data_IF_566579335605
#
_entry.id   IF_566579335605
#
_cell.length_a   1.000
_cell.length_b   1.000
_cell.length_c   1.000
_cell.angle_alpha   90.00
_cell.angle_beta   90.00
_cell.angle_gamma   90.00
#
_symmetry.space_group_name_H-M   'P 1'
#
loop_
_entity.id
_entity.type
_entity.pdbx_description
1 polymer ?
#
# COMPACT_ATOMS: atom_id res chain seq x y z
N UNK A 1 -0.39 24.64 4.52
CA UNK A 1 0.83 24.18 3.33
C UNK A 1 0.83 22.51 2.96
N UNK A 2 0.03 21.65 4.35
CA UNK A 2 0.21 19.87 4.10
C UNK A 2 -0.02 19.51 3.29
N UNK A 3 -1.43 19.48 2.40
CA UNK A 3 -2.49 19.17 1.50
C UNK A 3 -2.07 18.54 0.65
N UNK A 4 -0.58 18.92 0.22
CA UNK A 4 -0.12 18.00 -0.96
C UNK A 4 0.64 16.69 -0.50
N UNK A 5 1.25 16.89 0.92
CA UNK A 5 1.35 15.41 1.34
C UNK A 5 0.72 14.45 1.80
N UNK A 6 -0.63 14.81 2.40
CA UNK A 6 -1.65 14.42 2.64
C UNK A 6 -2.21 13.71 1.17
N UNK A 7 -2.76 14.64 0.43
CA UNK A 7 -2.84 14.14 -1.46
C UNK A 7 -1.95 12.80 -1.78
N UNK A 8 -0.55 12.57 -1.29
CA UNK A 8 0.56 11.53 -2.08
C UNK A 8 0.66 10.63 -1.32
N UNK A 9 0.16 10.98 0.03
CA UNK A 9 0.44 9.84 1.08
C UNK A 9 -1.17 9.17 1.28
N UNK A 10 -2.04 9.81 1.02
CA UNK A 10 -3.44 9.29 0.92
C UNK A 10 -4.10 9.11 -0.09
N UNK A 11 -3.76 9.81 -0.99
CA UNK A 11 -4.65 9.91 -2.18
C UNK A 11 -4.63 8.81 -3.07
N UNK A 12 -5.21 8.45 -4.34
CA UNK A 12 -6.03 7.76 -4.95
C UNK A 12 -4.27 7.29 -5.66
N UNK A 13 -3.76 6.23 -5.55
CA UNK A 13 -2.86 5.26 -6.68
C UNK A 13 -1.88 5.77 -5.59
N UNK A 14 -1.53 5.80 -4.24
CA UNK A 14 -0.29 6.29 -3.10
C UNK A 14 0.30 4.78 -3.40
N UNK A 15 0.02 3.95 -3.61
CA UNK A 15 0.28 2.72 -3.54
C UNK A 15 1.04 2.42 -4.68
N UNK A 16 0.63 2.93 -5.61
CA UNK A 16 0.93 2.86 -7.17
C UNK A 16 2.31 3.36 -7.25
N UNK A 17 2.70 4.94 -6.86
CA UNK A 17 3.80 5.75 -7.18
C UNK A 17 4.40 5.24 -6.22
N UNK A 18 4.48 4.54 -4.80
CA UNK A 18 5.44 4.62 -3.73
C UNK A 18 5.85 3.13 -4.35
N UNK A 19 5.09 1.84 -5.14
CA UNK A 19 5.63 1.09 -5.86
C UNK A 19 7.18 1.18 -6.90
N UNK A 20 6.12 1.96 -7.62
CA UNK A 20 7.24 2.75 -8.69
C UNK A 20 8.95 3.18 -8.42
N UNK A 21 8.54 3.90 -7.28
CA UNK A 21 9.73 4.72 -6.33
C UNK A 21 10.62 3.52 -5.73
N UNK A 22 10.08 2.23 -5.06
CA UNK A 22 11.06 1.39 -4.29
C UNK A 22 11.53 0.42 -5.61
N UNK A 23 10.50 0.23 -6.53
CA UNK A 23 11.18 -0.70 -7.70
C UNK A 23 12.79 0.03 -8.13
N UNK A 24 12.73 1.66 -8.03
CA UNK A 24 13.68 1.93 -8.74
C UNK A 24 15.54 1.12 -8.08
N UNK A 25 15.90 1.27 -6.71
CA UNK A 25 16.87 1.36 -5.81
C UNK A 25 17.13 -0.87 -6.40
N UNK A 26 16.27 -0.99 -5.49
CA UNK A 26 17.22 -2.84 -6.14
C UNK A 26 17.44 -2.76 -7.81
N UNK A 27 16.59 -2.35 -8.63
CA UNK A 27 16.85 -2.43 -10.16
C UNK A 27 18.57 -2.23 -10.31
N UNK A 28 18.39 -1.02 -10.03
CA UNK A 28 19.96 -0.05 -9.59
C UNK A 28 21.16 -1.12 -9.17
N UNK A 29 21.13 -1.31 -7.77
CA UNK A 29 21.92 -2.68 -6.96
C UNK A 29 22.15 -3.90 -7.90
N UNK A 30 21.53 -4.06 -8.53
CA UNK A 30 21.29 -5.14 -9.35
C UNK A 30 21.79 -5.33 -11.02
N UNK A 31 21.72 -4.36 -11.39
CA UNK A 31 21.80 -3.80 -12.44
C UNK A 31 23.39 -4.18 -13.22
N UNK A 32 24.52 -4.12 -12.25
CA UNK A 32 25.22 -4.26 -12.69
C UNK A 32 25.69 -5.95 -12.57
N UNK A 33 25.29 -6.77 -12.60
CA UNK A 33 25.55 -8.54 -12.26
C UNK A 33 25.08 -8.39 -13.87
N UNK A 34 24.21 -7.77 -14.85
CA UNK A 34 23.98 -8.11 -15.81
C UNK A 34 24.81 -7.57 -16.83
N UNK A 35 26.28 -7.54 -16.37
CA UNK A 35 27.41 -7.26 -17.23
C UNK A 35 28.23 -8.30 -17.35
N UNK A 36 28.09 -9.43 -16.27
CA UNK A 36 28.86 -10.27 -16.19
C UNK A 36 28.24 -11.11 -17.48
N UNK A 37 29.22 -11.96 -18.17
CA UNK A 37 29.06 -12.81 -19.19
C UNK A 37 28.35 -14.55 -18.59
N UNK A 38 26.77 -14.12 -18.52
CA UNK A 38 26.61 -15.82 -17.96
C UNK A 38 24.51 -15.92 -18.79
N UNK A 39 24.18 -17.00 -18.94
CA UNK A 39 23.35 -17.38 -19.31
C UNK A 39 21.70 -16.08 -18.86
N UNK A 40 20.84 -15.94 -19.89
CA UNK A 40 19.44 -15.68 -18.83
C UNK A 40 19.19 -16.24 -17.92
N UNK A 41 19.32 -17.41 -17.87
CA UNK A 41 18.55 -18.28 -17.09
C UNK A 41 19.60 -17.94 -15.75
N UNK A 42 20.51 -18.04 -15.59
CA UNK A 42 21.46 -17.39 -14.48
C UNK A 42 21.28 -16.26 -14.19
N UNK A 43 21.09 -15.36 -14.63
CA UNK A 43 20.90 -13.88 -14.61
C UNK A 43 19.58 -14.16 -13.49
N UNK A 44 18.80 -14.32 -13.94
CA UNK A 44 17.38 -14.61 -13.19
C UNK A 44 17.16 -15.47 -12.20
N UNK A 45 17.74 -16.63 -11.55
CA UNK A 45 18.21 -17.14 -10.47
C UNK A 45 18.83 -15.95 -9.65
N UNK A 46 19.45 -15.55 -10.12
CA UNK A 46 20.66 -14.52 -8.84
C UNK A 46 19.10 -13.52 -8.84
N UNK A 47 18.94 -12.81 -9.37
CA UNK A 47 18.30 -11.61 -9.40
C UNK A 47 17.32 -11.16 -9.59
N UNK A 48 16.10 -11.96 -9.61
CA UNK A 48 14.80 -12.43 -9.95
C UNK A 48 14.05 -12.46 -7.95
N UNK A 49 14.73 -13.55 -7.00
CA UNK A 49 14.42 -14.17 -5.53
C UNK A 49 14.82 -12.65 -4.84
N UNK A 50 15.47 -11.80 -5.15
CA UNK A 50 16.07 -10.35 -4.38
C UNK A 50 15.05 -9.86 -4.69
N UNK A 51 15.14 -9.03 -5.90
CA UNK A 51 14.29 -7.90 -6.35
C UNK A 51 12.75 -8.18 -6.06
N UNK A 52 12.24 -9.53 -6.30
CA UNK A 52 10.51 -9.95 -6.11
C UNK A 52 10.67 -10.03 -4.61
N UNK A 53 11.42 -10.26 -3.44
CA UNK A 53 11.40 -10.03 -2.02
C UNK A 53 11.74 -8.62 -1.51
N UNK A 54 12.38 -7.11 -2.39
CA UNK A 54 12.28 -6.55 -2.25
C UNK A 54 11.25 -5.79 -2.36
N UNK A 55 10.44 -6.24 -3.30
CA UNK A 55 9.18 -5.77 -4.12
C UNK A 55 8.17 -6.28 -2.80
N UNK A 56 7.91 -7.30 -2.39
CA UNK A 56 7.27 -7.95 -1.21
C UNK A 56 7.08 -7.23 0.10
N UNK A 57 8.12 -7.14 0.41
CA UNK A 57 8.66 -6.29 1.54
C UNK A 57 8.02 -5.22 1.98
N UNK A 58 8.62 -4.48 0.65
CA UNK A 58 8.07 -3.28 0.37
C UNK A 58 7.34 -2.50 0.51
N UNK A 59 5.58 -3.66 0.01
CA UNK A 59 4.43 -3.66 -0.69
C UNK A 59 3.52 -3.45 0.92
N UNK A 60 4.41 -4.49 1.77
CA UNK A 60 3.75 -4.98 3.11
C UNK A 60 3.89 -3.49 4.03
N UNK A 61 5.13 -3.22 4.08
CA UNK A 61 5.58 -2.35 4.73
C UNK A 61 5.07 -1.13 4.59
N UNK A 62 4.31 -0.50 3.05
CA UNK A 62 3.76 0.87 2.88
C UNK A 62 2.57 1.26 4.07
N UNK A 63 1.78 0.38 3.95
CA UNK A 63 0.76 1.04 5.25
C UNK A 63 1.68 1.13 6.46
N UNK A 64 2.36 0.61 6.76
CA UNK A 64 3.29 1.16 8.44
C UNK A 64 4.25 2.56 7.64
N UNK A 65 4.47 2.33 7.16
CA UNK A 65 5.51 3.78 6.67
C UNK A 65 4.70 4.55 5.75
N UNK A 66 4.14 4.23 5.56
CA UNK A 66 2.92 5.99 5.13
C UNK A 66 1.56 6.44 6.70
N UNK A 67 1.24 5.43 7.10
CA UNK A 67 1.17 5.62 8.86
C UNK A 67 1.82 6.65 9.58
N UNK A 68 3.31 6.29 9.54
CA UNK A 68 4.69 6.79 10.10
C UNK A 68 4.25 8.32 9.61
N UNK A 69 4.52 8.16 8.29
CA UNK A 69 5.27 9.62 7.37
C UNK A 69 3.90 11.17 7.97
N UNK A 70 2.72 9.84 8.13
CA UNK A 70 1.15 11.37 8.73
C UNK A 70 1.86 11.53 9.68
N UNK A 71 1.96 10.61 10.10
CA UNK A 71 2.29 11.21 11.81
C UNK A 71 3.53 12.46 12.25
N UNK A 72 4.62 11.91 11.32
CA UNK A 72 5.93 12.54 11.42
C UNK A 72 5.17 14.51 11.03
N UNK A 73 4.27 13.99 10.08
CA UNK A 73 4.36 15.71 9.32
C UNK A 73 2.93 15.84 10.34
N UNK A 74 2.49 15.47 11.19
CA UNK A 74 1.10 15.60 12.48
C UNK A 74 0.23 15.76 11.18
N UNK A 75 -0.28 14.94 10.56
CA UNK A 75 -1.47 14.73 10.04
C UNK A 75 -2.01 13.34 10.84
N UNK A 76 -3.22 13.11 10.56
CA UNK A 76 -4.35 12.13 11.38
C UNK A 76 -3.33 10.80 10.46
N UNK A 77 -2.84 10.01 11.16
CA UNK A 77 -2.18 8.44 10.81
C UNK A 77 -3.55 7.77 10.05
N UNK A 78 -4.82 7.69 10.38
CA UNK A 78 -5.78 7.23 9.80
C UNK A 78 -6.25 7.64 8.33
N UNK A 79 -5.66 8.58 8.15
CA UNK A 79 -6.56 9.60 6.58
C UNK A 79 -5.46 7.74 5.67
N UNK A 80 -4.66 7.29 6.02
CA UNK A 80 -4.10 6.16 4.85
C UNK A 80 -5.28 5.30 4.35
N UNK A 81 -6.21 4.88 5.44
CA UNK A 81 -7.79 4.11 4.98
C UNK A 81 -8.76 5.36 4.78
N UNK A 82 -8.96 6.55 5.08
CA UNK A 82 -9.75 7.31 4.28
C UNK A 82 -10.51 6.64 2.58
N UNK A 83 -9.32 6.67 1.77
CA UNK A 83 -10.07 5.90 0.64
C UNK A 83 -10.55 4.68 0.57
N UNK A 84 -9.73 3.59 1.67
CA UNK A 84 -10.87 2.40 1.52
C UNK A 84 -12.12 2.76 2.26
N UNK A 85 -11.88 3.64 3.09
CA UNK A 85 -13.24 3.67 3.88
C UNK A 85 -14.77 4.33 2.77
N UNK A 86 -13.95 5.23 1.80
CA UNK A 86 -14.72 5.73 0.64
C UNK A 86 -15.21 4.19 0.11
N UNK A 87 -14.86 4.02 -0.74
CA UNK A 87 -14.68 2.74 -1.31
C UNK A 87 -15.75 1.66 -0.68
N UNK A 88 -15.64 1.48 0.78
CA UNK A 88 -16.25 0.45 1.73
C UNK A 88 -17.77 1.05 1.82
N UNK A 89 -17.72 2.50 2.00
CA UNK A 89 -19.01 3.19 2.13
C UNK A 89 -20.20 3.30 1.06
N UNK A 90 -19.48 3.08 -0.10
CA UNK A 90 -19.97 3.01 -1.40
C UNK A 90 -20.79 1.56 -1.47
N UNK A 91 -19.91 0.46 -0.90
CA UNK A 91 -20.12 -0.62 -1.14
C UNK A 91 -21.23 -1.36 -0.26
N UNK A 92 -21.26 -0.36 0.87
CA UNK A 92 -22.50 -0.36 2.25
C UNK A 92 -23.43 -0.14 2.09
N UNK A 93 -23.62 1.14 1.24
CA UNK A 93 -24.71 1.73 0.98
C UNK A 93 -25.50 1.01 -0.51
N UNK A 94 -24.86 0.17 -1.49
CA UNK A 94 -25.25 -0.88 -2.04
C UNK A 94 -26.16 -1.66 -1.78
N UNK A 95 -25.52 -2.10 -0.17
CA UNK A 95 -25.91 -3.36 0.42
C UNK A 95 -26.96 -2.88 0.94
N UNK A 96 -26.93 -2.17 1.75
CA UNK A 96 -28.53 -1.35 2.49
C UNK A 96 -29.44 -1.32 1.42
N UNK A 97 -29.21 -0.76 0.10
CA UNK A 97 -29.93 -0.26 -0.40
C UNK A 97 -31.01 -1.73 -1.34
N UNK A 98 -30.10 -3.23 -1.41
CA UNK A 98 -30.41 -4.28 -1.98
C UNK A 98 -30.78 -5.02 -1.18
N UNK A 99 -30.57 -5.45 0.29
CA UNK A 99 -30.95 -6.47 1.56
C UNK A 99 -31.30 -5.71 2.77
N UNK A 100 -31.58 -4.02 2.97
CA UNK A 100 -31.89 -3.91 3.99
C UNK A 100 -30.81 -2.86 4.73
N UNK A 101 -30.95 -2.54 6.21
CA UNK A 101 -30.36 -2.11 6.72
C UNK A 101 -29.80 -2.89 7.64
N UNK A 102 -28.49 -3.00 8.40
CA UNK A 102 -28.06 -4.29 9.16
C UNK A 102 -28.36 -4.00 10.27
N UNK A 103 -28.85 -5.35 10.94
CA UNK A 103 -29.83 -4.90 11.94
C UNK A 103 -28.50 -4.48 13.62
N UNK A 104 -29.10 -3.93 14.31
CA UNK A 104 -27.68 -3.15 15.52
C UNK A 104 -27.01 -3.65 16.08
N UNK A 105 -27.48 -4.91 16.19
CA UNK A 105 -26.68 -5.86 16.55
C UNK A 105 -25.61 -6.24 16.10
N UNK A 106 -25.16 -6.25 14.46
CA UNK A 106 -24.04 -6.41 14.05
C UNK A 106 -23.06 -5.30 13.87
N UNK A 107 -23.54 -3.77 15.12
CA UNK A 107 -22.58 -2.81 14.96
C UNK A 107 -21.68 -3.35 16.18
N UNK A 108 -21.94 -4.58 16.95
CA UNK A 108 -21.21 -4.67 18.02
C UNK A 108 -20.05 -5.64 17.36
N UNK A 109 -20.28 -6.02 15.81
CA UNK A 109 -19.04 -6.89 15.06
C UNK A 109 -18.63 -6.11 14.17
N UNK A 110 -18.65 -4.46 14.09
CA UNK A 110 -18.31 -4.16 13.31
C UNK A 110 -16.71 -3.84 14.17
N UNK A 111 -15.76 -4.68 13.84
CA UNK A 111 -14.25 -4.38 14.48
C UNK A 111 -13.56 -3.15 14.09
N UNK A 112 -13.92 -2.43 15.11
CA UNK A 112 -12.28 -0.77 14.66
C UNK A 112 -10.99 -1.60 14.86
N UNK A 113 -11.34 -2.60 13.86
CA UNK A 113 -9.37 -3.12 14.13
C UNK A 113 -8.39 -2.31 13.80
N UNK A 114 -7.72 -2.08 15.28
CA UNK A 114 -6.72 -0.93 15.61
C UNK A 114 -5.27 -1.20 14.66
N UNK A 115 -4.97 -2.52 13.73
CA UNK A 115 -3.86 -3.15 13.30
C UNK A 115 -4.56 -3.35 11.74
N UNK A 116 -5.82 -3.43 11.53
CA UNK A 116 -6.06 -4.03 10.17
C UNK A 116 -6.41 -2.69 9.27
#
# INVERSE_FOLDING_TARGET
>A
MRSWVARDLAGKGAVRRYMLLTAIPPLLVLAPFWLLPASLYVHLEMTLPIYIWALLISLALNKVWRRHRLAQHGLDPNLVDAIKREKDAKMHEEYIRRYGPRPEEAKRYSNSNPFF
#
